data_IF_916654935438
#
_entry.id   IF_916654935438
#
_cell.length_a   1.000
_cell.length_b   1.000
_cell.length_c   1.000
_cell.angle_alpha   90.00
_cell.angle_beta   90.00
_cell.angle_gamma   90.00
#
_symmetry.space_group_name_H-M   'P 1'
#
loop_
_entity.id
_entity.type
_entity.pdbx_description
1 polymer ?
#
# COMPACT_ATOMS: atom_id res chain seq x y z
N UNK A 1 19.15 2.56 23.88
CA UNK A 1 17.84 2.30 24.13
C UNK A 1 17.27 2.40 22.83
N UNK A 2 17.32 4.00 22.81
CA UNK A 2 16.43 4.85 21.78
C UNK A 2 17.64 4.55 19.96
N UNK A 3 18.46 4.29 20.37
CA UNK A 3 18.67 3.41 18.73
C UNK A 3 18.73 2.47 18.76
N UNK A 4 18.41 1.18 19.17
CA UNK A 4 18.16 -0.06 18.91
C UNK A 4 16.39 0.48 18.23
N UNK A 5 15.46 1.28 18.93
CA UNK A 5 14.31 1.29 18.77
C UNK A 5 14.42 2.50 17.70
N UNK A 6 14.95 2.83 17.09
CA UNK A 6 15.37 3.89 15.38
C UNK A 6 15.85 2.42 14.55
N UNK A 7 16.84 1.56 15.11
CA UNK A 7 16.95 0.56 13.92
C UNK A 7 16.08 -0.40 13.80
N UNK A 8 14.95 -0.92 14.57
CA UNK A 8 13.87 -1.71 14.15
C UNK A 8 12.58 -0.91 13.79
N UNK A 9 12.51 0.44 13.52
CA UNK A 9 11.38 1.20 12.99
C UNK A 9 12.38 1.46 11.59
N UNK A 10 13.17 1.51 11.07
CA UNK A 10 13.68 1.26 9.60
C UNK A 10 13.65 0.44 9.02
N UNK A 11 13.12 -0.89 9.31
CA UNK A 11 13.27 -2.10 8.84
C UNK A 11 11.54 -1.88 8.26
N UNK A 12 10.70 -1.45 8.35
CA UNK A 12 9.35 -2.17 8.09
C UNK A 12 9.12 -0.92 7.05
N UNK A 13 9.53 -1.48 5.99
CA UNK A 13 9.74 -0.34 4.71
C UNK A 13 8.48 0.77 4.66
N UNK A 14 7.31 -0.32 4.74
CA UNK A 14 5.77 0.28 4.28
C UNK A 14 4.59 0.35 5.77
N UNK A 15 5.08 0.03 6.79
CA UNK A 15 4.62 0.15 8.20
C UNK A 15 5.44 1.32 9.05
N UNK A 16 5.81 2.29 8.58
CA UNK A 16 5.96 3.34 8.96
C UNK A 16 5.09 4.56 9.34
N UNK A 17 4.21 4.41 9.07
CA UNK A 17 3.26 5.37 9.43
C UNK A 17 1.95 4.43 9.64
N UNK A 18 1.31 5.17 11.20
CA UNK A 18 -0.16 5.10 11.41
C UNK A 18 -0.88 4.57 10.18
N UNK A 19 -1.49 3.16 10.12
CA UNK A 19 -2.50 3.40 8.87
C UNK A 19 -2.32 3.28 7.57
N UNK A 20 -1.18 3.74 7.18
CA UNK A 20 -0.55 3.94 5.68
C UNK A 20 -0.74 2.52 5.21
N UNK A 21 -0.51 1.29 5.58
CA UNK A 21 0.00 0.03 4.90
C UNK A 21 -1.65 -0.27 5.00
N UNK A 22 -2.28 -0.29 6.25
CA UNK A 22 -3.49 -1.41 6.14
C UNK A 22 -4.79 -0.42 5.30
N UNK A 23 -4.46 1.34 5.15
CA UNK A 23 -5.99 1.65 4.51
C UNK A 23 -5.18 1.63 2.62
N UNK A 24 -3.77 1.76 2.62
CA UNK A 24 -3.38 1.60 0.97
C UNK A 24 -4.18 0.54 0.47
N UNK A 25 -3.81 -0.67 1.33
CA UNK A 25 -4.12 -2.29 1.23
C UNK A 25 -6.05 -2.68 1.19
N UNK A 26 -6.52 -2.08 2.06
CA UNK A 26 -8.18 -1.76 1.96
C UNK A 26 -8.30 -1.36 0.86
N UNK A 27 -7.85 -0.27 0.11
CA UNK A 27 -7.79 0.64 -1.22
C UNK A 27 -7.79 -0.52 -2.08
N UNK A 28 -6.72 -1.12 -2.60
CA UNK A 28 -6.18 -1.68 -3.50
C UNK A 28 -7.27 -3.11 -3.38
N UNK A 29 -7.43 -3.90 -2.53
CA UNK A 29 -8.40 -4.68 -2.28
C UNK A 29 -9.85 -4.62 -2.91
N UNK A 30 -10.57 -3.62 -2.68
CA UNK A 30 -11.95 -3.13 -2.90
C UNK A 30 -11.45 -2.59 -4.33
N UNK A 31 -10.72 -2.25 -5.12
CA UNK A 31 -10.43 -2.90 -6.42
C UNK A 31 -10.57 -3.76 -7.05
N UNK A 32 -9.73 -4.81 -6.85
CA UNK A 32 -9.62 -5.96 -7.35
C UNK A 32 -10.95 -6.50 -7.21
N UNK A 33 -11.54 -6.40 -5.86
CA UNK A 33 -12.99 -6.89 -5.43
C UNK A 33 -14.38 -6.32 -6.48
N UNK A 34 -14.28 -4.95 -6.93
CA UNK A 34 -15.08 -4.21 -7.41
C UNK A 34 -14.49 -4.85 -9.17
N UNK A 35 -13.41 -5.76 -9.29
CA UNK A 35 -13.07 -5.55 -10.42
C UNK A 35 -13.19 -7.12 -11.05
N UNK A 36 -13.46 -7.88 -9.91
CA UNK A 36 -13.92 -9.22 -9.85
C UNK A 36 -15.26 -9.79 -9.92
N UNK A 37 -15.89 -8.78 -8.90
CA UNK A 37 -17.50 -8.36 -9.17
C UNK A 37 -18.30 -7.96 -10.81
N UNK A 38 -16.77 -7.10 -11.32
CA UNK A 38 -17.70 -6.99 -13.01
C UNK A 38 -17.42 -7.72 -13.82
N UNK A 39 -16.37 -8.40 -13.71
CA UNK A 39 -15.86 -9.38 -14.67
C UNK A 39 -16.93 -10.97 -14.54
N UNK A 40 -17.66 -10.90 -14.55
CA UNK A 40 -19.02 -12.07 -14.72
C UNK A 40 -19.03 -13.30 -15.50
N UNK A 41 -17.78 -13.26 -16.50
CA UNK A 41 -17.90 -13.90 -17.26
C UNK A 41 -16.70 -15.49 -17.05
N UNK A 42 -16.35 -15.30 -16.16
CA UNK A 42 -15.44 -16.78 -15.22
C UNK A 42 -16.32 -16.83 -14.03
N UNK A 43 -16.54 -18.32 -14.32
CA UNK A 43 -17.17 -19.03 -12.53
C UNK A 43 -15.92 -19.04 -11.49
N UNK A 44 -16.29 -18.49 -10.58
CA UNK A 44 -15.95 -17.99 -9.38
C UNK A 44 -15.35 -17.27 -8.57
N UNK A 45 -15.70 -15.74 -10.11
CA UNK A 45 -15.15 -14.29 -9.78
C UNK A 45 -16.39 -13.81 -8.12
N UNK A 46 -17.46 -14.48 -8.37
CA UNK A 46 -18.65 -14.21 -7.41
C UNK A 46 -17.58 -14.30 -6.00
N UNK A 47 -17.13 -15.31 -5.80
CA UNK A 47 -16.11 -15.88 -4.78
C UNK A 47 -14.66 -15.35 -4.10
N UNK A 48 -14.45 -14.95 -5.28
CA UNK A 48 -12.96 -14.15 -5.08
C UNK A 48 -13.49 -12.26 -4.56
N UNK A 49 -14.76 -11.98 -5.03
CA UNK A 49 -15.48 -10.63 -4.82
C UNK A 49 -15.57 -10.42 -3.45
N UNK A 50 -16.61 -11.63 -3.23
CA UNK A 50 -17.14 -12.02 -1.61
C UNK A 50 -15.68 -11.91 -0.84
N UNK A 51 -14.77 -12.41 -0.83
CA UNK A 51 -13.58 -12.89 0.15
C UNK A 51 -12.63 -11.17 -0.17
N UNK A 52 -12.82 -10.53 -1.55
CA UNK A 52 -12.31 -9.12 -1.31
C UNK A 52 -12.89 -8.08 -0.26
N UNK A 53 -14.48 -8.41 -0.47
CA UNK A 53 -15.01 -7.17 0.33
C UNK A 53 -14.84 -7.77 2.17
N UNK A 54 -14.92 -9.19 2.26
CA UNK A 54 -14.39 -9.34 3.74
C UNK A 54 -13.65 -8.75 4.51
N UNK A 55 -12.57 -9.33 3.21
CA UNK A 55 -10.98 -8.72 4.14
C UNK A 55 -10.88 -7.45 4.61
N UNK A 56 -11.46 -6.74 3.50
CA UNK A 56 -11.76 -4.47 3.27
C UNK A 56 -12.65 -4.27 4.75
N UNK A 57 -13.91 -5.34 4.85
CA UNK A 57 -14.48 -5.16 6.05
C UNK A 57 -13.49 -5.21 7.58
N UNK A 58 -12.81 -6.53 7.44
CA UNK A 58 -11.49 -6.67 8.40
C UNK A 58 -10.88 -5.23 8.20
N UNK A 59 -9.83 -5.45 7.83
CA UNK A 59 -9.35 -4.17 7.48
C UNK A 59 -9.42 -2.85 7.91
N UNK A 60 -10.67 -2.18 7.47
CA UNK A 60 -11.74 -1.08 8.05
C UNK A 60 -11.76 -1.66 10.01
N UNK A 61 -12.25 -2.53 10.24
CA UNK A 61 -12.31 -2.66 11.78
C UNK A 61 -10.86 -2.32 11.94
N UNK A 62 -9.62 -3.45 11.58
CA UNK A 62 -8.55 -2.85 12.20
C UNK A 62 -8.18 -1.42 12.03
N UNK A 63 -8.28 -0.32 10.93
CA UNK A 63 -8.00 0.66 11.11
C UNK A 63 -8.31 1.75 12.01
N UNK A 64 -9.78 1.39 12.60
CA UNK A 64 -10.35 2.03 13.76
C UNK A 64 -8.93 1.81 15.35
N UNK A 65 -8.22 1.46 15.02
CA UNK A 65 -7.05 1.17 16.33
C UNK A 65 -5.90 1.23 15.30
N UNK A 66 -5.53 1.46 14.17
CA UNK A 66 -4.57 1.83 14.25
C UNK A 66 -4.01 2.68 13.26
N UNK A 67 -5.62 3.90 13.25
CA UNK A 67 -5.29 4.65 12.88
C UNK A 67 -4.54 5.77 13.95
N UNK A 68 -3.73 6.98 13.56
CA UNK A 68 -2.92 7.52 14.14
C UNK A 68 -3.92 8.57 15.29
N UNK A 69 -3.55 8.28 16.94
CA UNK A 69 -2.40 7.88 17.39
C UNK A 69 -2.92 6.29 17.38
N UNK A 70 -1.79 5.32 16.71
CA UNK A 70 -1.92 3.77 16.53
C UNK A 70 -1.93 2.96 18.11
N UNK A 71 -3.07 2.52 18.40
CA UNK A 71 -3.25 1.50 19.67
C UNK A 71 -2.30 -0.16 19.20
N UNK A 72 -2.44 -0.40 18.14
CA UNK A 72 -2.19 -1.67 17.72
C UNK A 72 -1.65 -1.73 16.19
N UNK A 73 -0.34 -2.12 15.86
CA UNK A 73 0.48 -2.36 15.14
C UNK A 73 -0.19 -3.40 14.26
N UNK A 74 0.19 -3.66 12.71
CA UNK A 74 -0.24 -4.73 11.98
C UNK A 74 1.28 -5.74 11.89
N UNK A 75 2.62 -5.48 11.81
CA UNK A 75 3.73 -5.89 11.88
C UNK A 75 4.17 -6.41 10.85
N UNK A 76 4.91 -7.02 10.44
CA UNK A 76 5.84 -7.76 9.17
C UNK A 76 4.78 -8.94 8.75
N UNK A 77 4.04 -9.65 10.14
CA UNK A 77 3.55 -10.70 9.55
C UNK A 77 1.87 -10.28 8.57
N UNK A 78 1.32 -9.33 9.21
CA UNK A 78 0.66 -8.90 8.84
C UNK A 78 1.01 -7.90 7.41
N UNK A 79 1.60 -7.22 7.13
CA UNK A 79 2.14 -6.38 5.88
C UNK A 79 2.64 -7.59 4.62
N UNK A 80 3.34 -8.55 5.17
CA UNK A 80 3.79 -9.42 3.97
C UNK A 80 2.27 -10.11 3.88
N UNK A 81 1.58 -10.86 4.59
CA UNK A 81 0.13 -11.52 4.61
C UNK A 81 -0.63 -10.22 3.69
N UNK A 82 -0.89 -9.34 3.63
CA UNK A 82 -1.71 -8.58 2.43
C UNK A 82 -0.61 -8.11 1.19
N UNK A 83 0.68 -8.01 0.99
CA UNK A 83 0.98 -7.93 0.44
C UNK A 83 1.15 -9.14 -0.69
N UNK A 84 1.31 -10.87 0.00
CA UNK A 84 0.66 -11.74 -0.78
C UNK A 84 -0.45 -11.99 -1.91
N UNK A 85 -1.75 -11.36 -0.64
CA UNK A 85 -2.99 -11.81 -0.89
C UNK A 85 -3.30 -10.44 -2.24
N UNK A 86 -2.24 -9.46 -2.07
CA UNK A 86 -2.81 -8.55 -3.24
C UNK A 86 -2.19 -9.17 -4.65
N UNK A 87 -0.96 -9.66 -4.58
CA UNK A 87 -0.29 -9.97 -5.53
C UNK A 87 -1.47 -11.43 -6.12
N UNK A 88 -1.68 -12.42 -5.15
CA UNK A 88 -2.71 -13.28 -5.67
C UNK A 88 -4.31 -12.90 -6.73
N UNK A 89 -4.37 -11.77 -5.74
CA UNK A 89 -5.87 -11.54 -6.51
C UNK A 89 -5.54 -11.16 -7.64
N UNK A 90 -4.32 -10.34 -8.17
CA UNK A 90 -4.01 -10.04 -9.60
C UNK A 90 -3.60 -11.05 -10.03
N UNK A 91 -2.96 -12.36 -9.72
CA UNK A 91 -3.19 -13.13 -10.80
C UNK A 91 -4.22 -13.66 -11.26
N UNK A 92 -5.21 -14.24 -9.81
CA UNK A 92 -6.70 -14.58 -9.67
C UNK A 92 -7.50 -13.80 -11.28
N UNK A 93 -7.32 -12.65 -11.05
CA UNK A 93 -8.03 -11.33 -11.94
C UNK A 93 -7.28 -11.63 -13.76
N UNK A 94 -6.17 -12.30 -12.90
CA UNK A 94 -5.42 -12.13 -14.74
C UNK A 94 -5.06 -10.67 -15.09
N UNK A 95 -5.34 -9.60 -13.93
CA UNK A 95 -4.94 -8.05 -14.06
C UNK A 95 -3.68 -8.02 -13.14
N UNK A 96 -2.57 -8.70 -13.67
CA UNK A 96 -1.10 -8.02 -12.86
C UNK A 96 -0.54 -6.89 -13.45
N UNK A 97 -0.75 -6.63 -14.62
CA UNK A 97 -0.64 -5.07 -15.33
C UNK A 97 -1.62 -3.71 -13.97
N UNK A 98 -2.16 -4.02 -13.88
CA UNK A 98 -3.34 -3.44 -12.57
C UNK A 98 -2.59 -3.02 -11.17
N UNK A 99 -1.83 -4.19 -11.01
CA UNK A 99 -1.45 -3.86 -9.48
C UNK A 99 -0.29 -2.97 -9.53
N UNK A 100 0.50 -2.50 -10.51
CA UNK A 100 1.86 -1.45 -10.71
C UNK A 100 0.75 -0.24 -10.39
N UNK A 101 -0.15 -0.13 -11.02
CA UNK A 101 -1.30 1.13 -10.90
C UNK A 101 -1.92 1.18 -9.28
N UNK A 102 -2.83 -0.08 -8.89
CA UNK A 102 -3.30 -0.41 -7.92
C UNK A 102 -2.33 0.00 -6.47
N UNK A 103 -1.60 -0.51 -6.58
CA UNK A 103 -0.28 -0.56 -5.45
C UNK A 103 0.25 0.64 -5.78
N UNK A 104 0.21 1.99 -6.93
CA UNK A 104 1.14 2.56 -7.51
C UNK A 104 1.97 3.28 -6.68
N UNK A 105 1.05 3.55 -5.17
CA UNK A 105 1.84 4.35 -3.98
C UNK A 105 3.11 3.39 -3.45
N UNK A 106 2.50 2.09 -3.13
CA UNK A 106 3.82 1.18 -2.41
C UNK A 106 4.71 1.09 -3.40
N UNK A 107 4.89 0.95 -4.96
CA UNK A 107 5.84 1.04 -6.23
C UNK A 107 6.45 2.06 -5.81
N UNK A 108 6.02 3.40 -5.67
CA UNK A 108 6.33 4.81 -5.40
C UNK A 108 7.37 4.75 -4.54
N UNK A 109 7.12 4.06 -3.31
CA UNK A 109 7.67 3.94 -1.78
C UNK A 109 8.80 3.44 -2.16
N UNK A 110 9.06 1.89 -2.73
CA UNK A 110 9.60 0.79 -2.95
C UNK A 110 11.41 1.64 -4.24
N UNK A 111 10.29 2.10 -4.95
CA UNK A 111 11.27 2.47 -5.92
C UNK A 111 12.30 3.68 -5.31
N UNK A 112 11.67 4.58 -4.77
CA UNK A 112 12.23 5.62 -3.90
C UNK A 112 13.57 5.24 -3.20
N UNK A 113 13.21 4.06 -2.17
CA UNK A 113 14.17 3.30 -1.74
C UNK A 113 15.60 2.90 -3.00
N UNK A 114 15.22 2.34 -3.64
CA UNK A 114 16.27 1.26 -4.82
C UNK A 114 16.63 2.31 -5.56
N UNK A 115 15.94 3.83 -5.73
CA UNK A 115 16.59 5.21 -6.77
C UNK A 115 17.31 6.13 -5.24
N UNK A 116 17.37 5.82 -4.53
CA UNK A 116 18.81 6.20 -3.53
C UNK A 116 19.56 5.68 -3.47
N UNK A 117 19.47 3.77 -3.08
CA UNK A 117 20.55 3.73 -2.90
C UNK A 117 21.60 3.05 -4.16
N UNK A 118 20.91 3.00 -5.37
CA UNK A 118 21.52 3.39 -6.69
C UNK A 118 22.47 4.37 -6.85
N UNK A 119 21.90 5.79 -6.42
CA UNK A 119 22.43 6.87 -6.97
C UNK A 119 23.00 7.18 -5.37
N UNK A 120 23.45 6.61 -4.20
CA UNK A 120 24.61 7.06 -3.55
C UNK A 120 25.67 5.86 -3.92
N UNK A 121 25.16 4.45 -4.68
CA UNK A 121 26.45 3.41 -5.04
C UNK A 121 27.00 4.22 -6.12
N UNK A 122 26.25 4.49 -7.42
CA UNK A 122 27.09 5.29 -8.51
C UNK A 122 27.64 6.32 -8.07
N UNK A 123 26.46 7.57 -7.83
CA UNK A 123 27.47 8.79 -7.69
C UNK A 123 27.67 9.71 -6.47
N UNK A 124 27.68 8.77 -4.94
CA UNK A 124 27.94 8.94 -3.83
C UNK A 124 27.00 10.31 -3.02
N UNK A 125 26.26 10.52 -3.84
CA UNK A 125 25.56 11.19 -3.72
C UNK A 125 23.81 11.32 -3.49
N UNK A 126 22.97 11.75 -2.34
CA UNK A 126 21.79 11.58 -1.89
C UNK A 126 20.71 11.74 -2.85
N UNK A 127 19.88 11.19 -3.67
CA UNK A 127 18.63 11.83 -4.72
C UNK A 127 17.73 12.75 -3.72
N UNK A 128 17.20 11.86 -2.58
CA UNK A 128 16.03 12.32 -1.41
C UNK A 128 16.93 12.67 -0.67
N UNK A 129 16.17 13.61 0.09
CA UNK A 129 17.02 14.12 1.83
C UNK A 129 16.61 12.74 2.46
N UNK A 130 15.40 12.06 2.57
CA UNK A 130 15.47 10.55 3.51
C UNK A 130 14.57 9.41 2.52
N UNK A 131 14.69 8.53 2.56
CA UNK A 131 14.32 7.33 1.88
C UNK A 131 13.44 6.26 3.02
N UNK A 132 11.78 6.07 3.16
CA UNK A 132 11.35 5.97 1.97
C UNK A 132 10.52 7.34 1.98
N UNK A 133 9.79 7.72 0.91
CA UNK A 133 9.54 9.50 0.07
C UNK A 133 8.59 9.87 1.31
N UNK A 134 7.69 9.17 2.24
CA UNK A 134 6.67 9.48 3.33
C UNK A 134 8.13 10.35 4.50
N UNK A 135 8.83 9.70 4.54
CA UNK A 135 10.25 10.24 5.85
C UNK A 135 10.48 11.75 5.19
N UNK A 136 10.06 11.94 3.43
CA UNK A 136 11.28 13.50 2.89
C UNK A 136 9.92 14.23 3.45
N UNK A 137 8.45 13.80 3.41
CA UNK A 137 7.63 14.85 4.06
C UNK A 137 7.69 15.61 5.27
N UNK A 138 7.60 14.11 6.53
CA UNK A 138 8.12 14.40 7.59
C UNK A 138 9.16 15.61 7.66
N UNK A 139 10.17 15.51 6.58
CA UNK A 139 11.23 16.41 6.89
C UNK A 139 10.95 17.64 6.42
N UNK A 140 9.93 17.90 5.87
CA UNK A 140 9.22 18.84 5.23
C UNK A 140 8.63 19.57 5.92
N UNK A 141 8.23 18.98 7.32
CA UNK A 141 7.66 19.31 8.69
C UNK A 141 5.78 19.28 8.45
N UNK A 142 5.38 18.37 7.43
CA UNK A 142 4.04 17.48 7.24
C UNK A 142 3.85 17.02 8.70
N UNK A 143 3.01 16.42 8.77
CA UNK A 143 2.49 15.96 10.08
C UNK A 143 1.64 14.14 8.98
N UNK A 144 1.91 13.08 10.38
CA UNK A 144 1.68 11.90 10.34
C UNK A 144 0.57 12.07 9.40
N UNK A 145 -0.64 12.23 10.06
CA UNK A 145 -1.79 12.04 9.43
C UNK A 145 -1.75 13.05 8.26
N UNK A 146 -1.69 13.75 8.20
CA UNK A 146 -1.70 14.69 6.72
C UNK A 146 -1.00 13.94 5.33
N UNK A 147 0.27 13.38 5.54
CA UNK A 147 0.77 12.60 4.49
C UNK A 147 -0.27 11.41 4.37
N UNK A 148 -0.44 10.41 5.36
CA UNK A 148 -1.15 9.01 5.24
C UNK A 148 -2.91 9.72 4.14
N UNK A 149 -2.79 10.98 4.46
CA UNK A 149 -4.34 11.63 3.91
C UNK A 149 -3.96 11.52 2.21
N UNK A 150 -2.97 12.13 2.48
CA UNK A 150 -2.04 12.33 1.01
C UNK A 150 -2.16 11.30 0.06
N UNK A 151 -1.31 10.10 1.01
CA UNK A 151 -1.48 9.11 0.19
C UNK A 151 -2.57 7.96 -0.70
N UNK A 152 -3.64 7.86 0.75
CA UNK A 152 -5.02 7.58 0.64
C UNK A 152 -5.42 8.26 -0.59
N UNK A 153 -5.75 9.75 -0.74
CA UNK A 153 -6.07 10.48 -1.92
C UNK A 153 -5.59 9.92 -3.33
N UNK A 154 -4.23 9.75 -2.98
CA UNK A 154 -3.40 9.17 -4.41
C UNK A 154 -3.84 7.91 -4.59
N UNK A 155 -3.89 7.27 -3.84
CA UNK A 155 -3.86 5.69 -3.71
C UNK A 155 -5.80 5.30 -4.27
N UNK A 156 -6.52 6.61 -4.29
CA UNK A 156 -7.95 6.15 -4.28
C UNK A 156 -7.63 6.59 -5.99
N UNK A 157 -7.12 7.67 -6.47
CA UNK A 157 -6.83 8.48 -7.54
C UNK A 157 -6.45 7.11 -8.74
N UNK A 158 -5.31 6.52 -8.20
CA UNK A 158 -5.06 5.19 -8.69
C UNK A 158 -5.60 4.01 -8.97
N UNK A 159 -6.21 3.57 -7.82
CA UNK A 159 -7.01 2.28 -7.79
C UNK A 159 -8.52 3.06 -8.52
N UNK A 160 -9.30 4.10 -8.71
CA UNK A 160 -10.25 4.66 -9.18
C UNK A 160 -9.81 4.46 -10.87
N UNK A 161 -9.03 4.70 -11.55
CA UNK A 161 -8.00 4.95 -13.12
C UNK A 161 -7.85 3.46 -13.26
N UNK A 162 -7.51 2.68 -12.73
CA UNK A 162 -6.94 1.20 -12.40
C UNK A 162 -8.38 0.62 -12.74
N UNK A 163 -9.21 0.67 -11.69
CA UNK A 163 -10.75 -0.01 -11.93
C UNK A 163 -11.59 0.51 -13.27
N UNK A 164 -11.25 1.56 -14.15
CA UNK A 164 -11.60 2.03 -15.24
C UNK A 164 -11.19 1.47 -16.10
N UNK A 165 -9.74 1.22 -16.49
CA UNK A 165 -8.76 0.36 -16.94
C UNK A 165 -10.07 -1.24 -17.05
N UNK A 166 -9.73 -1.82 -15.80
CA UNK A 166 -10.24 -3.26 -15.53
C UNK A 166 -11.54 -3.53 -15.72
N UNK A 167 -12.37 -2.71 -16.05
CA UNK A 167 -13.44 -2.64 -16.28
C UNK A 167 -14.21 -2.47 -17.75
N UNK A 168 -13.15 -2.12 -18.50
CA UNK A 168 -13.58 -1.68 -19.72
C UNK A 168 -12.53 -2.13 -20.95
N UNK A 169 -11.44 -2.83 -20.10
CA UNK A 169 -10.16 -3.73 -21.17
C UNK A 169 -10.55 -5.01 -20.57
#
# INVERSE_FOLDING_TARGET
RRQRQMCIRDSNLTDGLDGLAAGLSAIAIMVYGMIAWNSGWLAGYDDVAVFCFILVGGLLGFLVYNGHPAKVFMGDTGSLALGAVLATLAILTHREMSLIVVGGVFVIETLSVILQVASVKIRGKKLFPMTPIHHTFEKLGWSETDIVRLFYVVGFILGTGALVYGVWY
#
